data_IF_913456149977
#
_entry.id   IF_913456149977
#
_cell.length_a   1.000
_cell.length_b   1.000
_cell.length_c   1.000
_cell.angle_alpha   90.00
_cell.angle_beta   90.00
_cell.angle_gamma   90.00
#
_symmetry.space_group_name_H-M   'P 1'
#
loop_
_entity.id
_entity.type
_entity.pdbx_description
1 polymer ?
#
# COMPACT_ATOMS: atom_id res chain seq x y z
N UNK A 1 61.43 18.22 13.33
CA UNK A 1 60.53 19.22 13.80
C UNK A 1 59.16 19.33 12.94
N UNK A 2 58.06 19.00 13.60
CA UNK A 2 57.03 19.38 13.02
C UNK A 2 56.47 20.30 12.90
N UNK A 3 55.15 20.75 12.33
CA UNK A 3 54.26 21.81 13.04
C UNK A 3 53.50 22.44 12.04
N UNK A 4 52.08 21.46 12.20
CA UNK A 4 50.63 21.94 11.52
C UNK A 4 49.74 21.24 12.02
N UNK A 5 48.97 22.11 12.94
CA UNK A 5 47.72 21.55 13.57
C UNK A 5 46.87 21.01 13.85
N UNK A 6 46.35 19.94 14.89
CA UNK A 6 44.77 19.27 14.94
C UNK A 6 43.84 19.86 14.99
N UNK A 7 42.51 20.02 13.84
CA UNK A 7 41.47 19.90 14.71
C UNK A 7 41.06 19.08 14.02
N UNK A 8 40.72 17.57 14.23
CA UNK A 8 39.46 16.47 14.51
C UNK A 8 38.99 16.26 15.79
N UNK A 9 38.26 17.05 16.71
CA UNK A 9 37.35 16.83 17.71
C UNK A 9 36.05 15.48 16.84
N UNK A 10 36.67 13.86 17.59
CA UNK A 10 36.19 13.14 17.47
C UNK A 10 34.57 13.22 17.88
N UNK A 11 33.32 13.92 17.20
CA UNK A 11 31.81 13.25 17.98
C UNK A 11 31.30 12.35 17.62
N UNK A 12 31.96 11.04 17.96
CA UNK A 12 30.68 9.58 18.04
C UNK A 12 29.24 9.62 18.35
N UNK A 13 28.66 9.96 17.48
CA UNK A 13 26.97 9.51 17.57
C UNK A 13 26.89 8.39 16.30
N UNK A 14 26.04 7.25 17.69
CA UNK A 14 26.57 5.88 17.21
C UNK A 14 25.25 6.22 15.69
N UNK A 15 25.73 6.19 14.73
CA UNK A 15 24.95 5.65 13.54
C UNK A 15 24.16 4.63 14.04
N UNK A 16 22.86 4.94 14.13
CA UNK A 16 22.27 3.25 14.18
C UNK A 16 21.93 2.19 13.23
N UNK A 17 22.64 1.25 13.04
CA UNK A 17 22.68 0.29 11.95
C UNK A 17 21.82 -0.24 11.26
N UNK A 18 21.57 -0.24 10.18
CA UNK A 18 20.83 -1.07 9.54
C UNK A 18 20.61 -2.23 9.78
N UNK A 19 21.32 -2.91 10.45
CA UNK A 19 21.58 -3.94 11.14
C UNK A 19 20.52 -4.79 11.79
N UNK A 20 19.66 -3.79 12.07
CA UNK A 20 18.72 -4.46 12.62
C UNK A 20 17.29 -4.51 11.68
N UNK A 21 17.59 -4.25 10.52
CA UNK A 21 16.62 -4.82 9.72
C UNK A 21 16.97 -5.58 8.57
N UNK A 22 17.47 -7.33 8.61
CA UNK A 22 18.01 -7.96 8.09
C UNK A 22 17.01 -8.76 7.53
N UNK A 23 16.98 -8.70 6.00
CA UNK A 23 16.71 -9.75 5.07
C UNK A 23 17.91 -9.91 3.92
N UNK A 24 18.70 -10.87 4.08
CA UNK A 24 19.33 -11.42 2.90
C UNK A 24 19.59 -11.04 1.25
N UNK A 25 20.47 -11.16 0.54
CA UNK A 25 20.70 -10.71 -0.58
C UNK A 25 21.78 -9.94 -0.90
N UNK A 26 23.40 -9.75 -0.81
CA UNK A 26 24.38 -9.56 -1.14
C UNK A 26 24.97 -8.62 -2.07
N UNK A 27 24.14 -8.62 -3.24
CA UNK A 27 25.04 -8.23 -3.91
C UNK A 27 23.76 -6.62 -4.48
N UNK A 28 22.33 -6.99 -4.09
CA UNK A 28 21.66 -5.62 -4.13
C UNK A 28 21.71 -4.57 -3.22
N UNK A 29 22.28 -5.80 -1.95
CA UNK A 29 22.71 -4.57 -0.78
C UNK A 29 23.44 -3.45 -1.10
N UNK A 30 24.48 -3.77 -1.51
CA UNK A 30 25.66 -3.03 -2.38
C UNK A 30 24.90 -1.31 -2.59
N UNK A 31 24.57 -1.60 -3.19
CA UNK A 31 23.72 -0.57 -4.24
C UNK A 31 22.84 -0.02 -3.10
N UNK A 32 22.27 -0.79 -2.42
CA UNK A 32 20.84 0.36 -1.47
C UNK A 32 21.56 0.77 -0.65
N UNK A 33 22.99 0.24 0.18
CA UNK A 33 23.69 0.64 0.86
C UNK A 33 24.56 2.09 0.76
N UNK A 34 24.57 2.13 -0.94
CA UNK A 34 25.42 3.01 -1.36
C UNK A 34 24.39 4.21 -1.22
N UNK A 35 23.38 3.97 -2.26
CA UNK A 35 21.88 4.88 -1.58
C UNK A 35 21.52 5.15 -0.22
N UNK A 36 21.82 4.53 0.64
CA UNK A 36 21.70 4.86 2.67
C UNK A 36 22.76 5.85 3.01
N UNK A 37 24.22 5.86 2.17
CA UNK A 37 24.89 6.34 2.78
C UNK A 37 25.17 7.97 1.73
N UNK A 38 24.40 7.74 0.48
CA UNK A 38 24.04 9.15 0.44
C UNK A 38 22.70 9.94 0.53
N UNK A 39 21.89 9.32 1.46
CA UNK A 39 20.47 10.07 2.04
C UNK A 39 20.25 10.55 3.48
N UNK A 40 21.68 10.61 3.48
CA UNK A 40 22.19 11.72 5.08
C UNK A 40 21.82 13.25 4.35
N UNK A 41 20.31 13.75 4.53
CA UNK A 41 20.30 14.95 4.25
C UNK A 41 20.82 15.93 5.98
N UNK A 42 22.33 16.53 5.22
CA UNK A 42 22.37 17.29 6.30
C UNK A 42 21.56 18.12 7.39
N UNK A 43 21.59 18.15 8.48
CA UNK A 43 20.44 19.36 9.03
C UNK A 43 18.97 18.54 9.80
N UNK A 44 18.98 17.05 9.25
CA UNK A 44 17.93 16.35 9.85
C UNK A 44 18.28 15.76 11.27
N UNK A 45 17.44 16.25 12.08
CA UNK A 45 17.47 15.26 13.56
C UNK A 45 16.97 13.68 12.81
N UNK A 46 18.32 13.05 13.89
CA UNK A 46 17.70 11.59 13.79
C UNK A 46 16.54 10.93 13.73
N UNK A 47 16.02 11.45 12.91
CA UNK A 47 14.71 10.42 12.44
C UNK A 47 14.51 9.24 11.97
N UNK A 48 13.40 8.22 12.43
CA UNK A 48 13.41 6.82 12.05
C UNK A 48 13.55 6.54 10.47
N UNK A 49 14.65 5.83 9.88
CA UNK A 49 14.81 5.41 8.67
C UNK A 49 13.28 5.53 7.76
N UNK A 50 12.71 4.88 8.16
CA UNK A 50 10.92 4.90 7.67
C UNK A 50 10.35 6.11 7.83
N UNK A 51 10.53 7.19 8.46
CA UNK A 51 10.38 8.36 8.38
C UNK A 51 10.80 9.53 7.45
N UNK A 52 12.09 8.99 7.04
CA UNK A 52 12.80 9.06 6.25
C UNK A 52 13.04 9.07 5.03
N UNK A 53 12.68 7.82 4.73
CA UNK A 53 12.17 7.50 2.97
C UNK A 53 11.30 7.32 2.70
N UNK A 54 9.87 7.57 3.33
CA UNK A 54 8.60 7.83 3.12
C UNK A 54 8.32 9.06 2.05
N UNK A 55 9.08 9.85 2.90
CA UNK A 55 8.86 11.49 1.53
C UNK A 55 9.60 11.00 0.13
N UNK A 56 11.00 10.60 0.46
CA UNK A 56 11.69 10.20 -0.75
C UNK A 56 11.10 9.36 -2.05
N UNK A 57 10.77 8.01 -1.41
CA UNK A 57 9.83 6.97 -2.81
C UNK A 57 8.54 7.88 -2.88
N UNK A 58 7.79 8.86 -2.15
CA UNK A 58 6.83 9.24 -2.47
C UNK A 58 6.73 10.49 -3.70
N UNK A 59 7.41 11.22 -3.14
CA UNK A 59 7.46 12.44 -3.88
C UNK A 59 7.94 12.59 -4.96
N UNK A 60 8.61 11.56 -5.94
CA UNK A 60 8.55 11.20 -7.37
C UNK A 60 7.70 11.04 -8.02
N UNK A 61 6.87 10.38 -7.22
CA UNK A 61 5.30 9.50 -7.59
C UNK A 61 4.30 10.45 -7.43
N UNK A 62 4.30 11.22 -6.72
CA UNK A 62 3.18 12.05 -6.39
C UNK A 62 3.06 13.62 -7.70
N UNK A 63 4.42 13.96 -8.04
CA UNK A 63 4.69 14.94 -9.23
C UNK A 63 3.84 14.26 -10.44
N UNK A 64 3.95 12.92 -10.57
CA UNK A 64 3.17 12.20 -11.50
C UNK A 64 1.85 12.35 -12.02
N UNK A 65 1.10 12.32 -10.61
CA UNK A 65 0.09 11.95 -10.62
C UNK A 65 -0.92 13.32 -10.37
N UNK A 66 -0.24 14.32 -9.59
CA UNK A 66 -0.77 15.91 -9.30
C UNK A 66 -0.48 16.53 -10.98
N UNK A 67 0.28 16.07 -11.69
CA UNK A 67 -0.11 17.14 -13.34
C UNK A 67 -1.33 15.87 -13.85
N UNK A 68 -1.35 14.77 -13.50
CA UNK A 68 -2.35 13.95 -14.39
C UNK A 68 -4.03 14.29 -14.33
N UNK A 69 -4.13 14.80 -13.12
CA UNK A 69 -5.59 15.54 -12.54
C UNK A 69 -6.53 14.08 -12.76
N UNK A 70 -6.74 13.15 -12.30
CA UNK A 70 -7.24 11.82 -12.65
C UNK A 70 -7.38 11.19 -11.27
N UNK A 71 -8.21 10.67 -10.92
CA UNK A 71 -8.81 9.68 -9.66
C UNK A 71 -7.73 8.69 -9.66
N UNK A 72 -7.31 8.91 -8.06
CA UNK A 72 -5.68 8.04 -8.11
C UNK A 72 -6.52 6.67 -8.14
N UNK A 73 -7.87 6.31 -7.31
CA UNK A 73 -8.26 4.91 -7.45
C UNK A 73 -8.99 3.68 -8.71
N UNK A 74 -8.81 5.13 -9.45
CA UNK A 74 -9.02 4.75 -11.16
C UNK A 74 -8.97 5.60 -12.08
N UNK A 75 -7.30 5.76 -12.39
CA UNK A 75 -7.10 6.54 -13.79
C UNK A 75 -7.84 7.19 -14.85
N UNK A 76 -8.57 6.46 -15.16
CA UNK A 76 -9.91 6.25 -16.17
C UNK A 76 -10.84 7.15 -15.61
N UNK A 77 -10.96 8.05 -14.70
CA UNK A 77 -11.85 8.82 -14.11
C UNK A 77 -11.42 10.10 -13.47
N UNK A 78 -11.89 11.36 -13.71
CA UNK A 78 -12.05 12.03 -13.37
C UNK A 78 -11.65 12.44 -11.52
N UNK A 79 -10.99 13.33 -10.81
CA UNK A 79 -11.72 13.77 -9.58
C UNK A 79 -12.11 14.69 -8.92
N UNK A 80 -13.65 14.77 -9.35
CA UNK A 80 -14.50 15.68 -9.66
C UNK A 80 -14.53 16.21 -7.95
N UNK A 81 -14.89 15.69 -6.91
CA UNK A 81 -15.23 15.09 -5.66
C UNK A 81 -14.10 15.24 -4.49
N UNK A 82 -13.79 16.34 -4.11
CA UNK A 82 -12.70 15.94 -2.74
C UNK A 82 -13.00 16.00 -1.64
N UNK A 83 -12.53 15.14 -0.79
CA UNK A 83 -11.23 14.13 -0.88
C UNK A 83 -10.92 12.85 -1.63
N UNK A 84 -12.20 12.22 -1.85
CA UNK A 84 -11.74 10.43 -1.84
C UNK A 84 -12.21 10.33 -3.15
N UNK A 85 -12.55 11.14 -4.31
CA UNK A 85 -12.47 10.85 -5.55
C UNK A 85 -14.03 10.61 -6.17
N UNK A 86 -14.89 9.81 -4.59
CA UNK A 86 -15.95 9.14 -4.93
C UNK A 86 -17.00 9.77 -4.21
N UNK A 87 -18.14 10.35 -5.26
CA UNK A 87 -19.34 10.87 -4.80
C UNK A 87 -20.33 9.89 -3.59
N UNK A 88 -20.43 8.79 -3.59
CA UNK A 88 -20.79 7.62 -2.73
C UNK A 88 -20.44 7.96 -1.28
N UNK A 89 -19.19 8.10 -1.02
CA UNK A 89 -18.44 8.70 0.18
C UNK A 89 -19.24 9.05 0.85
N UNK A 90 -19.58 10.27 0.30
CA UNK A 90 -20.95 11.38 0.79
C UNK A 90 -21.88 10.93 1.04
N UNK A 91 -22.47 10.26 0.31
CA UNK A 91 -24.25 9.88 0.33
C UNK A 91 -24.07 8.50 1.55
N UNK A 92 -22.77 8.01 1.64
CA UNK A 92 -22.43 6.81 3.12
C UNK A 92 -22.57 7.58 4.27
N UNK A 93 -21.52 8.71 4.44
CA UNK A 93 -21.70 9.87 5.42
C UNK A 93 -22.71 10.18 5.72
N UNK A 94 -23.50 10.60 4.86
CA UNK A 94 -24.94 11.23 5.10
C UNK A 94 -26.03 10.20 5.68
N UNK A 95 -25.77 9.26 4.97
CA UNK A 95 -27.12 8.34 5.84
C UNK A 95 -26.45 7.88 6.74
N UNK A 96 -25.24 7.20 7.38
CA UNK A 96 -24.99 6.93 8.48
C UNK A 96 -25.02 8.31 9.71
N UNK A 97 -25.26 9.09 9.31
CA UNK A 97 -25.38 10.08 10.29
C UNK A 97 -27.33 10.67 10.83
N UNK A 98 -27.85 10.38 10.08
CA UNK A 98 -29.19 10.07 10.03
C UNK A 98 -29.58 9.82 11.34
N UNK A 99 -30.65 10.42 12.26
CA UNK A 99 -30.69 10.06 13.47
C UNK A 99 -31.22 8.55 13.37
N UNK A 100 -32.73 7.98 12.77
CA UNK A 100 -32.88 6.68 12.60
C UNK A 100 -31.93 5.87 12.41
N UNK A 101 -31.03 5.78 11.89
CA UNK A 101 -29.94 5.07 11.35
C UNK A 101 -29.28 5.26 12.23
N UNK A 102 -28.47 5.75 13.05
CA UNK A 102 -28.00 5.65 13.94
C UNK A 102 -28.75 5.04 15.73
N UNK A 103 -29.99 5.68 15.68
CA UNK A 103 -30.71 4.89 16.62
C UNK A 103 -30.77 3.52 16.35
N UNK A 104 -31.14 2.91 15.16
CA UNK A 104 -31.34 1.96 14.44
C UNK A 104 -30.23 0.60 14.68
N UNK A 105 -29.00 1.40 14.63
CA UNK A 105 -27.50 0.95 14.75
C UNK A 105 -26.77 0.79 16.32
N UNK A 106 -27.90 1.69 16.87
CA UNK A 106 -27.45 1.37 18.90
C UNK A 106 -26.13 2.27 18.71
N UNK A 107 -25.88 3.37 18.54
CA UNK A 107 -24.72 4.05 18.11
C UNK A 107 -25.14 4.97 19.60
N UNK A 108 -24.18 5.44 20.42
CA UNK A 108 -23.91 6.01 21.80
C UNK A 108 -24.64 7.39 21.35
N UNK A 109 -25.70 8.16 21.74
CA UNK A 109 -26.08 9.40 21.15
C UNK A 109 -25.33 10.88 21.42
N UNK A 110 -24.12 10.38 22.34
CA UNK A 110 -22.43 10.53 22.66
C UNK A 110 -21.59 10.60 21.86
N UNK A 111 -21.51 9.80 21.23
CA UNK A 111 -20.54 9.37 19.93
C UNK A 111 -20.49 10.63 18.74
N UNK A 112 -19.47 10.87 18.11
CA UNK A 112 -19.24 12.25 17.35
C UNK A 112 -19.94 11.41 16.36
N UNK A 113 -20.55 12.66 15.04
CA UNK A 113 -20.73 12.18 13.76
C UNK A 113 -19.59 11.01 13.03
N UNK A 114 -20.14 10.15 12.28
CA UNK A 114 -19.90 9.11 11.26
C UNK A 114 -18.92 9.97 10.29
N UNK A 115 -17.75 9.67 10.04
CA UNK A 115 -16.56 10.10 9.37
C UNK A 115 -16.08 9.00 8.27
N UNK A 116 -15.78 8.84 6.86
CA UNK A 116 -15.38 7.58 6.38
C UNK A 116 -14.45 7.04 6.81
N UNK A 117 -13.17 8.08 6.92
CA UNK A 117 -11.74 8.37 7.07
C UNK A 117 -11.62 9.11 8.54
N UNK A 118 -10.33 8.55 9.45
CA UNK A 118 -10.48 9.35 10.21
C UNK A 118 -8.71 9.78 10.09
N UNK A 119 -8.54 11.03 9.90
CA UNK A 119 -7.40 11.37 9.59
C UNK A 119 -6.67 11.77 10.71
N UNK A 120 -7.47 12.22 11.52
CA UNK A 120 -5.81 12.63 12.87
C UNK A 120 -5.12 11.26 13.15
N UNK A 121 -5.96 9.72 13.19
CA UNK A 121 -5.36 8.81 13.37
C UNK A 121 -4.41 8.33 12.46
N UNK A 122 -4.93 8.61 11.28
CA UNK A 122 -3.83 8.66 9.94
C UNK A 122 -2.62 9.14 9.72
N UNK A 123 -2.40 10.63 10.31
CA UNK A 123 -1.40 11.52 10.52
C UNK A 123 -0.29 11.18 12.13
N UNK A 124 -0.73 10.28 12.86
CA UNK A 124 -0.11 9.64 13.59
C UNK A 124 0.73 8.52 13.25
N UNK A 125 -0.27 7.42 12.86
CA UNK A 125 0.49 6.10 11.68
C UNK A 125 1.47 6.59 11.01
N UNK A 126 1.28 7.67 10.71
CA UNK A 126 2.23 8.05 9.51
C UNK A 126 3.90 8.87 10.43
N UNK A 127 3.56 9.68 11.15
CA UNK A 127 4.59 10.22 12.20
C UNK A 127 5.17 9.63 13.20
N UNK A 128 4.73 7.89 13.10
CA UNK A 128 5.57 7.22 13.59
C UNK A 128 6.33 6.12 12.40
N UNK A 129 6.37 6.59 11.45
CA UNK A 129 6.65 5.96 10.37
C UNK A 129 6.27 4.47 9.66
N UNK A 130 4.84 4.38 10.12
CA UNK A 130 4.10 2.87 10.05
C UNK A 130 4.37 2.47 8.01
N UNK A 131 3.68 3.71 7.41
CA UNK A 131 3.93 3.51 5.96
C UNK A 131 4.98 2.76 5.60
N UNK A 132 6.12 2.76 6.22
CA UNK A 132 7.11 1.90 5.40
C UNK A 132 7.73 0.71 6.13
N UNK A 133 6.93 0.38 7.06
CA UNK A 133 7.12 -1.12 8.07
C UNK A 133 7.02 -2.40 7.47
N UNK A 134 7.78 -3.17 6.93
CA UNK A 134 7.33 -4.63 6.29
C UNK A 134 6.73 -5.49 6.59
N UNK A 135 5.38 -5.33 6.55
CA UNK A 135 4.46 -6.18 6.73
C UNK A 135 4.24 -7.11 6.15
N UNK A 136 5.22 -7.20 5.20
CA UNK A 136 4.51 -8.47 4.12
C UNK A 136 6.16 -9.76 4.86
N UNK A 137 6.75 -9.49 5.89
CA UNK A 137 7.75 -10.44 6.53
C UNK A 137 7.35 -11.68 7.26
N UNK A 138 5.49 -11.04 7.53
CA UNK A 138 5.31 -12.24 8.53
C UNK A 138 4.37 -13.74 7.77
N UNK A 139 4.10 -12.97 6.16
CA UNK A 139 3.74 -13.86 5.33
C UNK A 139 3.75 -15.14 4.90
N UNK A 140 5.79 -15.02 4.71
CA UNK A 140 6.30 -16.42 4.74
C UNK A 140 5.72 -17.59 5.42
N UNK A 141 5.90 -17.10 7.33
CA UNK A 141 5.23 -17.88 7.49
C UNK A 141 4.16 -18.43 7.78
N UNK A 142 3.10 -17.43 7.56
CA UNK A 142 1.41 -17.88 7.44
C UNK A 142 1.48 -18.93 6.08
N UNK A 143 2.12 -18.85 5.18
CA UNK A 143 1.78 -19.76 3.91
C UNK A 143 2.79 -20.83 4.41
N UNK A 144 3.69 -21.57 5.12
CA UNK A 144 4.31 -22.31 4.96
C UNK A 144 3.27 -23.24 6.57
N UNK A 145 3.06 -22.85 7.03
CA UNK A 145 1.79 -23.34 8.20
C UNK A 145 0.52 -23.56 7.35
N UNK A 146 0.45 -23.68 5.92
CA UNK A 146 -0.85 -24.11 5.07
C UNK A 146 -1.80 -22.98 5.08
N UNK A 147 -1.41 -21.35 5.58
CA UNK A 147 -2.45 -20.56 5.16
C UNK A 147 -2.54 -19.98 3.68
N UNK A 148 -3.17 -20.19 3.31
CA UNK A 148 -3.33 -20.03 1.77
C UNK A 148 -3.33 -18.37 1.52
N UNK A 149 -2.55 -17.68 0.06
CA UNK A 149 -2.69 -16.29 0.09
C UNK A 149 -3.41 -16.16 -0.89
N UNK A 150 -4.57 -15.57 -1.06
CA UNK A 150 -4.53 -14.63 -2.23
C UNK A 150 -4.15 -13.48 -1.80
N UNK A 151 -3.92 -12.61 -3.02
CA UNK A 151 -3.78 -11.24 -3.38
C UNK A 151 -4.58 -10.49 -4.40
N UNK A 152 -5.18 -10.12 -4.50
CA UNK A 152 -5.68 -9.20 -5.95
C UNK A 152 -5.42 -7.79 -6.22
N UNK A 153 -6.04 -7.24 -7.40
CA UNK A 153 -5.82 -5.71 -7.61
C UNK A 153 -6.16 -5.75 -8.70
N UNK A 154 -7.23 -4.26 -9.02
CA UNK A 154 -7.85 -3.93 -9.87
C UNK A 154 -6.91 -3.45 -11.03
N UNK A 155 -7.04 -3.52 -12.62
CA UNK A 155 -5.88 -3.39 -13.54
C UNK A 155 -5.70 -1.70 -13.46
N UNK A 156 -6.53 -1.10 -13.13
CA UNK A 156 -6.33 0.76 -13.43
C UNK A 156 -6.33 1.16 -12.03
N UNK A 157 -6.49 0.57 -10.93
CA UNK A 157 -6.61 1.34 -9.82
C UNK A 157 -4.52 1.64 -9.04
N UNK A 158 -4.74 3.16 -9.14
CA UNK A 158 -3.27 3.50 -8.84
C UNK A 158 -3.31 4.22 -6.88
N UNK A 159 -3.55 3.23 -6.27
CA UNK A 159 -3.90 3.55 -5.00
C UNK A 159 -2.66 4.66 -4.31
N UNK A 160 -3.31 6.35 -3.72
CA UNK A 160 -2.31 6.84 -3.62
C UNK A 160 -3.33 7.85 -2.35
N UNK A 161 -2.52 7.53 -0.68
CA UNK A 161 -3.43 8.20 -0.26
C UNK A 161 -3.42 9.57 0.00
N UNK A 162 -3.93 10.19 -0.77
CA UNK A 162 -3.57 11.57 -1.20
C UNK A 162 -4.40 12.70 0.01
N UNK A 163 -3.60 13.39 0.40
CA UNK A 163 -4.62 14.68 1.41
C UNK A 163 -3.79 15.63 1.45
N UNK A 164 -4.75 16.89 1.12
CA UNK A 164 -3.75 18.24 1.97
C UNK A 164 -4.32 18.29 2.85
N UNK A 165 -3.45 18.18 4.22
CA UNK A 165 -3.35 19.20 4.86
C UNK A 165 -3.03 20.16 5.30
N UNK A 166 -3.79 21.20 5.97
CA UNK A 166 -2.96 22.97 6.68
C UNK A 166 -2.23 21.90 7.75
N UNK A 167 -1.15 22.36 7.84
CA UNK A 167 -0.09 21.77 8.33
C UNK A 167 0.21 23.13 10.22
N UNK A 168 -0.77 23.65 10.01
CA UNK A 168 -1.33 24.26 11.05
C UNK A 168 -2.32 25.24 10.67
N UNK A 169 -3.44 25.55 12.14
CA UNK A 169 -4.55 26.96 12.03
C UNK A 169 -4.14 28.36 11.22
N UNK A 170 -2.86 28.76 11.36
CA UNK A 170 -2.23 29.62 10.71
C UNK A 170 -1.38 29.90 9.73
N UNK A 171 -0.96 28.55 8.89
CA UNK A 171 -0.28 28.76 7.52
C UNK A 171 -1.44 28.14 6.44
N UNK A 172 -1.13 29.26 5.27
CA UNK A 172 -1.28 29.01 4.19
C UNK A 172 -1.03 28.27 2.87
N UNK A 173 0.13 27.35 3.95
CA UNK A 173 0.72 26.41 3.13
C UNK A 173 0.19 24.97 3.16
N UNK A 174 -0.54 24.36 1.90
CA UNK A 174 -0.54 22.83 2.08
C UNK A 174 0.68 22.15 2.10
N UNK A 175 0.61 21.53 2.79
CA UNK A 175 1.74 20.44 2.97
C UNK A 175 1.29 19.16 2.53
N UNK A 176 1.62 18.67 1.07
CA UNK A 176 1.03 17.63 0.91
C UNK A 176 2.36 16.09 1.27
N UNK A 177 1.95 15.35 1.90
CA UNK A 177 2.65 14.67 2.85
C UNK A 177 2.57 13.27 2.87
N UNK A 178 1.49 12.37 2.35
CA UNK A 178 1.71 10.87 2.32
C UNK A 178 0.89 10.38 0.89
N UNK A 179 2.00 9.43 0.59
CA UNK A 179 1.01 8.40 -0.31
C UNK A 179 1.69 7.26 -0.37
N UNK A 180 1.04 6.02 0.06
CA UNK A 180 1.24 5.18 -0.12
C UNK A 180 0.93 4.32 -1.52
N UNK A 181 1.61 3.45 -2.79
CA UNK A 181 1.39 3.58 -3.73
C UNK A 181 1.52 2.18 -3.98
N UNK A 182 0.36 1.33 -4.72
CA UNK A 182 0.20 -0.17 -5.06
C UNK A 182 -0.55 -0.24 -6.46
N UNK A 183 0.17 -0.62 -6.75
CA UNK A 183 -0.34 -0.74 -8.59
C UNK A 183 -0.62 -2.48 -8.64
N UNK A 184 -1.47 -3.26 -9.29
CA UNK A 184 -1.30 -4.45 -9.57
C UNK A 184 0.28 -4.78 -9.87
N UNK A 185 0.90 -4.42 -10.54
CA UNK A 185 2.13 -4.49 -11.04
C UNK A 185 3.31 -5.08 -10.28
N UNK A 186 3.08 -3.66 -8.98
CA UNK A 186 3.88 -3.95 -7.43
C UNK A 186 3.53 -5.30 -6.77
N UNK A 187 1.89 -5.25 -6.62
CA UNK A 187 1.12 -6.47 -5.92
C UNK A 187 2.00 -7.88 -6.63
N UNK A 188 1.80 -7.26 -7.99
CA UNK A 188 2.47 -9.01 -8.20
C UNK A 188 4.08 -9.52 -7.97
N UNK A 189 4.70 -8.28 -8.32
CA UNK A 189 5.98 -8.57 -8.17
C UNK A 189 6.52 -9.03 -6.62
N UNK A 190 5.82 -8.54 -5.69
CA UNK A 190 6.20 -8.56 -4.64
C UNK A 190 5.64 -10.26 -3.90
N UNK A 191 4.77 -10.56 -4.40
CA UNK A 191 3.88 -11.71 -4.38
C UNK A 191 5.05 -12.87 -5.08
N UNK A 192 5.36 -12.69 -6.64
CA UNK A 192 6.56 -13.64 -6.97
C UNK A 192 7.95 -13.64 -6.23
N UNK A 193 8.79 -12.88 -5.44
CA UNK A 193 9.51 -12.54 -4.79
C UNK A 193 9.17 -13.29 -3.25
N UNK A 194 8.23 -13.31 -3.08
CA UNK A 194 7.61 -13.96 -1.63
C UNK A 194 8.27 -15.11 -1.19
N UNK A 195 9.31 -15.84 -0.10
CA UNK A 195 9.71 -16.50 -0.22
C UNK A 195 8.75 -17.36 0.32
N UNK A 196 8.70 -18.78 0.16
CA UNK A 196 7.62 -19.52 0.48
C UNK A 196 7.60 -21.02 -0.20
N UNK A 197 7.56 -22.08 0.32
CA UNK A 197 7.48 -23.31 -0.25
C UNK A 197 7.44 -23.46 -1.58
N UNK A 198 6.29 -22.14 -1.94
CA UNK A 198 5.77 -22.02 -3.60
C UNK A 198 6.32 -21.33 -4.25
N UNK A 199 7.27 -20.84 -3.74
CA UNK A 199 8.13 -19.62 -4.64
C UNK A 199 8.09 -19.85 -6.18
N UNK A 200 8.85 -21.15 -5.91
CA UNK A 200 9.67 -21.43 -7.25
C UNK A 200 8.29 -21.80 -8.49
N UNK A 201 7.53 -22.75 -8.09
CA UNK A 201 6.48 -23.46 -8.51
C UNK A 201 5.30 -22.02 -9.14
N UNK A 202 4.85 -20.70 -8.43
CA UNK A 202 4.25 -19.58 -8.66
C UNK A 202 5.49 -18.73 -9.60
N UNK A 203 6.42 -18.67 -9.51
CA UNK A 203 7.42 -17.90 -10.59
C UNK A 203 7.29 -18.25 -12.08
N UNK A 204 7.38 -19.85 -11.94
CA UNK A 204 7.10 -20.75 -13.38
C UNK A 204 5.64 -20.53 -14.10
N UNK A 205 4.92 -20.53 -12.68
CA UNK A 205 3.28 -20.03 -13.08
C UNK A 205 2.98 -19.60 -14.25
N UNK A 206 2.52 -19.61 -15.03
CA UNK A 206 1.67 -18.92 -16.55
C UNK A 206 0.30 -18.22 -15.57
N UNK A 207 0.26 -16.68 -15.98
CA UNK A 207 -0.77 -15.94 -16.25
C UNK A 207 -2.24 -16.96 -16.88
N UNK A 208 -2.79 -17.27 -16.36
CA UNK A 208 -3.90 -17.66 -17.08
C UNK A 208 -5.44 -16.78 -17.05
N UNK A 209 -6.32 -16.74 -18.23
CA UNK A 209 -7.42 -16.16 -17.80
C UNK A 209 -8.64 -16.64 -17.27
N UNK A 210 -9.08 -15.81 -16.41
CA UNK A 210 -10.34 -16.04 -15.26
C UNK A 210 -11.39 -15.45 -16.16
N UNK A 211 -12.32 -16.42 -15.99
CA UNK A 211 -13.82 -15.77 -16.74
C UNK A 211 -14.63 -16.43 -15.99
N UNK A 212 -15.46 -15.22 -15.83
CA UNK A 212 -16.63 -15.09 -15.09
C UNK A 212 -17.80 -14.72 -16.24
N UNK A 213 -19.07 -15.52 -16.00
CA UNK A 213 -20.18 -15.87 -17.14
C UNK A 213 -19.68 -15.57 -18.53
N UNK A 214 -18.84 -16.29 -19.15
CA UNK A 214 -18.13 -16.29 -20.14
C UNK A 214 -17.54 -15.17 -20.67
N UNK A 215 -17.22 -14.11 -19.66
CA UNK A 215 -16.65 -12.97 -19.93
C UNK A 215 -15.10 -13.12 -19.27
N UNK A 216 -14.23 -12.41 -20.12
CA UNK A 216 -12.79 -12.46 -19.41
C UNK A 216 -12.84 -11.41 -18.25
N UNK A 217 -12.46 -11.82 -17.29
CA UNK A 217 -12.85 -10.84 -15.84
C UNK A 217 -11.11 -10.60 -15.44
N UNK A 218 -10.55 -11.01 -15.26
CA UNK A 218 -9.17 -11.44 -15.61
C UNK A 218 -7.60 -12.18 -15.37
N UNK A 219 -6.88 -11.83 -15.12
CA UNK A 219 -5.70 -12.99 -15.35
C UNK A 219 -5.31 -13.23 -13.89
N UNK A 220 -5.19 -14.69 -13.88
CA UNK A 220 -4.52 -15.42 -12.52
C UNK A 220 -3.27 -15.55 -12.65
N UNK A 221 -2.41 -16.35 -11.47
CA UNK A 221 -1.41 -17.09 -11.44
C UNK A 221 -1.66 -17.14 -9.99
N UNK A 222 -1.35 -18.89 -9.89
CA UNK A 222 -1.10 -19.59 -8.94
C UNK A 222 -0.51 -20.98 -8.35
N UNK A 223 0.05 -21.07 -7.21
CA UNK A 223 0.87 -22.36 -6.89
C UNK A 223 0.27 -23.25 -5.90
N UNK A 224 0.44 -23.66 -6.03
CA UNK A 224 -0.57 -25.33 -4.74
C UNK A 224 -1.44 -25.76 -5.55
N UNK A 225 -2.88 -26.53 -4.50
CA UNK A 225 -4.23 -27.13 -4.66
C UNK A 225 -5.03 -26.34 -4.79
N UNK A 226 -6.09 -26.66 -5.34
CA UNK A 226 -7.36 -26.15 -5.21
C UNK A 226 -7.67 -24.35 -6.09
N UNK A 227 -7.65 -23.71 -5.24
CA UNK A 227 -7.77 -22.15 -5.23
C UNK A 227 -6.33 -21.94 -5.56
N UNK A 228 -5.22 -22.40 -4.43
CA UNK A 228 -3.39 -22.41 -4.80
C UNK A 228 -3.49 -21.85 -3.24
N UNK A 229 -1.99 -22.58 -2.87
CA UNK A 229 -1.33 -22.14 -1.56
C UNK A 229 -1.13 -20.41 -1.44
N UNK A 230 -0.56 -20.09 -2.76
CA UNK A 230 -0.22 -18.84 -3.63
C UNK A 230 -1.24 -18.35 -4.93
N UNK A 231 -1.97 -17.77 -4.35
CA UNK A 231 -2.57 -16.88 -5.90
C UNK A 231 -2.32 -15.51 -5.63
N UNK A 232 -2.03 -14.86 -7.15
CA UNK A 232 -2.00 -13.78 -7.54
C UNK A 232 -3.33 -13.26 -8.79
N UNK A 233 -4.23 -12.44 -8.61
CA UNK A 233 -5.15 -12.06 -9.62
C UNK A 233 -5.03 -10.59 -9.79
N UNK A 234 -5.19 -10.66 -11.02
CA UNK A 234 -5.31 -8.81 -11.90
C UNK A 234 -6.92 -9.05 -12.19
N UNK A 235 -7.60 -8.37 -11.89
CA UNK A 235 -9.19 -8.13 -11.72
C UNK A 235 -8.86 -6.81 -13.42
N UNK A 236 -9.96 -7.02 -14.08
CA UNK A 236 -9.83 -6.45 -15.83
C UNK A 236 -10.91 -5.29 -15.56
N UNK A 237 -11.04 -4.13 -15.81
CA UNK A 237 -11.53 -2.98 -15.68
C UNK A 237 -12.25 -2.79 -14.17
N UNK A 238 -11.47 -2.77 -13.25
CA UNK A 238 -11.46 -2.33 -11.89
C UNK A 238 -10.26 -1.69 -11.47
N UNK A 239 -10.84 -0.35 -10.81
CA UNK A 239 -9.53 0.33 -10.06
C UNK A 239 -9.33 -0.21 -8.51
N UNK A 240 -8.97 0.60 -7.19
CA UNK A 240 -9.28 0.30 -6.12
C UNK A 240 -10.19 -0.32 -5.03
N UNK A 241 -11.12 -0.28 -5.64
CA UNK A 241 -12.55 -0.52 -4.78
C UNK A 241 -12.53 -2.00 -5.72
N UNK A 242 -12.36 -2.85 -5.80
CA UNK A 242 -12.83 -3.92 -7.06
C UNK A 242 -13.93 -4.60 -6.73
N UNK A 243 -14.74 -5.31 -5.37
CA UNK A 243 -16.15 -4.74 -5.51
C UNK A 243 -17.24 -3.86 -6.03
N UNK A 244 -16.46 -2.51 -6.29
CA UNK A 244 -17.36 -1.52 -6.64
C UNK A 244 -17.55 -1.30 -7.77
N UNK A 245 -16.29 -1.79 -8.80
CA UNK A 245 -16.53 -1.48 -9.93
C UNK A 245 -16.48 -3.05 -10.82
N UNK A 246 -16.50 -3.91 -10.18
CA UNK A 246 -16.69 -5.32 -10.76
C UNK A 246 -17.45 -6.41 -9.53
N UNK A 247 -18.61 -5.85 -9.27
CA UNK A 247 -19.35 -6.84 -8.04
C UNK A 247 -19.36 -8.05 -8.80
N UNK A 248 -19.84 -8.82 -9.81
CA UNK A 248 -20.09 -9.86 -10.86
C UNK A 248 -19.04 -10.66 -10.01
N UNK A 249 -17.72 -10.46 -10.90
CA UNK A 249 -16.14 -10.63 -10.78
C UNK A 249 -16.03 -10.76 -9.30
N UNK A 250 -16.29 -9.60 -8.47
CA UNK A 250 -15.82 -9.78 -7.19
C UNK A 250 -15.91 -10.92 -6.08
N UNK A 251 -17.70 -11.49 -6.31
CA UNK A 251 -18.34 -12.33 -5.88
C UNK A 251 -18.27 -13.45 -5.98
N UNK A 252 -17.58 -14.03 -7.54
CA UNK A 252 -17.39 -15.28 -8.39
C UNK A 252 -15.93 -15.59 -7.76
N UNK A 253 -14.88 -14.26 -7.29
CA UNK A 253 -13.58 -14.34 -6.83
C UNK A 253 -13.81 -15.26 -5.40
N UNK A 254 -14.66 -14.49 -4.57
CA UNK A 254 -14.66 -14.54 -3.36
C UNK A 254 -15.38 -15.94 -2.82
N UNK A 255 -16.38 -16.06 -3.51
CA UNK A 255 -16.75 -17.83 -3.83
C UNK A 255 -15.94 -19.01 -3.90
N UNK A 256 -14.97 -18.97 -5.27
CA UNK A 256 -14.61 -19.61 -5.27
C UNK A 256 -13.19 -19.98 -4.70
N UNK A 257 -12.90 -18.68 -4.36
CA UNK A 257 -11.66 -18.93 -2.94
C UNK A 257 -12.13 -19.62 -1.95
N UNK A 258 -13.25 -19.35 -1.04
CA UNK A 258 -13.47 -19.80 0.43
C UNK A 258 -13.95 -21.13 -0.09
N UNK A 259 -14.00 -21.88 -1.52
CA UNK A 259 -14.38 -23.14 -1.74
C UNK A 259 -13.61 -23.84 -1.87
N UNK A 260 -12.25 -23.22 -1.97
CA UNK A 260 -11.39 -23.54 -2.24
C UNK A 260 -10.91 -24.60 -4.21
N UNK A 261 -11.70 -23.99 -5.06
CA UNK A 261 -11.83 -23.76 -6.34
C UNK A 261 -11.00 -22.74 -7.09
N UNK A 262 -10.12 -23.53 -7.85
CA UNK A 262 -9.35 -22.65 -8.99
C UNK A 262 -10.16 -21.21 -9.66
N UNK A 263 -9.34 -20.67 -9.84
CA UNK A 263 -10.04 -18.91 -10.61
C UNK A 263 -10.00 -19.19 -11.89
N UNK A 264 -8.89 -20.34 -12.22
CA UNK A 264 -8.52 -20.64 -13.99
C UNK A 264 -8.35 -22.25 -14.08
N UNK A 265 -9.30 -22.55 -15.08
CA UNK A 265 -8.86 -24.38 -15.55
C UNK A 265 -6.95 -24.18 -15.82
#
# INVERSE_FOLDING_TARGET
MPLFTNHHAVLSTPATRLSDCKGDQGRRRQRIEDADRSFAIPGLPATSPCLAFHPHCEGSMWTVLAEVKRNFHDIRMPCETNPDCYAELNWMAEYMNRRDVRTALGVDPRAPEFVGCNMDMLVEFMAHGDGMRDTKSVVPELVHEGIRLLVYAGNTGAFALHMDYPLRSDDRSFGSRLLTFSFAQGNSRWVAELPSTHKEAFGDAPFRPWIVSGRPAGVVRSAGDGAGNVTYLTVFEAGHMVPHDQPEAALDMLNRWIRNTPLAD
#
